data_IF_372317887565
#
_entry.id   IF_372317887565
#
_cell.length_a   1.000
_cell.length_b   1.000
_cell.length_c   1.000
_cell.angle_alpha   90.00
_cell.angle_beta   90.00
_cell.angle_gamma   90.00
#
_symmetry.space_group_name_H-M   'P 1'
#
loop_
_entity.id
_entity.type
_entity.pdbx_description
1 polymer ?
#
# COMPACT_ATOMS: atom_id res chain seq x y z
N UNK A 1 -26.32 19.96 7.87
CA UNK A 1 -25.41 19.05 7.83
C UNK A 1 -25.82 17.84 6.81
N UNK A 2 -25.00 18.45 5.21
CA UNK A 2 -25.42 17.64 4.07
C UNK A 2 -24.49 16.28 4.30
N UNK A 3 -24.99 15.31 4.56
CA UNK A 3 -24.52 13.98 4.55
C UNK A 3 -24.22 13.62 3.01
N UNK A 4 -25.15 13.63 2.26
CA UNK A 4 -24.54 13.13 0.66
C UNK A 4 -23.51 14.21 -0.03
N UNK A 5 -23.19 15.07 0.79
CA UNK A 5 -21.98 15.80 -0.04
C UNK A 5 -20.86 15.64 0.41
N UNK A 6 -20.98 15.48 2.12
CA UNK A 6 -20.08 14.09 3.20
C UNK A 6 -19.26 13.43 2.09
N UNK A 7 -20.19 11.96 2.15
CA UNK A 7 -19.98 10.90 1.11
C UNK A 7 -19.36 11.26 0.29
N UNK A 8 -20.07 11.89 -0.90
CA UNK A 8 -19.03 11.89 -2.14
C UNK A 8 -17.74 12.46 -2.07
N UNK A 9 -17.53 13.16 -0.89
CA UNK A 9 -15.98 13.61 -0.29
C UNK A 9 -15.14 12.13 -0.23
N UNK A 10 -15.80 11.62 0.67
CA UNK A 10 -14.95 10.28 1.18
C UNK A 10 -15.01 9.47 -0.04
N UNK A 11 -15.88 8.90 -1.07
CA UNK A 11 -15.73 8.26 -2.13
C UNK A 11 -14.45 8.76 -3.07
N UNK A 12 -14.53 10.31 -3.31
CA UNK A 12 -13.71 10.82 -3.79
C UNK A 12 -12.38 10.36 -3.69
N UNK A 13 -11.95 10.65 -2.23
CA UNK A 13 -10.96 10.67 -1.64
C UNK A 13 -10.31 9.11 -1.63
N UNK A 14 -11.12 8.15 -1.29
CA UNK A 14 -10.97 6.87 -1.42
C UNK A 14 -10.53 6.58 -2.91
N UNK A 15 -11.01 7.09 -4.20
CA UNK A 15 -10.84 6.82 -5.20
C UNK A 15 -9.40 7.61 -5.68
N UNK A 16 -9.06 8.56 -4.67
CA UNK A 16 -7.77 9.42 -5.16
C UNK A 16 -6.64 8.53 -4.37
N UNK A 17 -7.15 8.20 -3.06
CA UNK A 17 -5.87 7.86 -2.31
C UNK A 17 -6.07 6.17 -2.20
N UNK A 18 -6.06 5.29 -3.19
CA UNK A 18 -6.79 3.85 -3.12
C UNK A 18 -5.37 2.92 -2.12
N UNK A 19 -5.49 3.32 -0.86
CA UNK A 19 -4.64 2.30 0.40
C UNK A 19 -4.61 1.08 0.01
N UNK A 20 -4.02 0.40 -0.16
CA UNK A 20 -3.78 -0.93 -0.42
C UNK A 20 -4.76 -1.79 1.08
N UNK A 21 -5.54 -2.99 1.03
CA UNK A 21 -6.17 -3.84 1.80
C UNK A 21 -5.25 -5.01 2.52
N UNK A 22 -5.65 -4.91 4.16
CA UNK A 22 -4.67 -6.04 4.35
C UNK A 22 -5.31 -7.48 3.37
N UNK A 23 -6.54 -7.50 2.86
CA UNK A 23 -7.00 -8.59 2.12
C UNK A 23 -7.08 -8.37 0.69
N UNK A 24 -5.62 -7.56 0.08
CA UNK A 24 -5.68 -7.51 -0.80
C UNK A 24 -4.83 -9.02 -1.74
N UNK A 25 -5.47 -9.65 -2.91
CA UNK A 25 -4.45 -11.05 -3.29
C UNK A 25 -3.50 -10.97 -3.82
N UNK A 26 -2.67 -11.80 -2.98
CA UNK A 26 -1.55 -12.46 -3.73
C UNK A 26 -1.79 -11.98 -5.35
N UNK A 27 -0.96 -11.66 -5.53
CA UNK A 27 -0.67 -11.32 -7.59
C UNK A 27 -1.08 -10.02 -7.68
N UNK A 28 -1.69 -9.34 -6.82
CA UNK A 28 -2.17 -8.06 -7.24
C UNK A 28 -1.42 -6.87 -7.94
N UNK A 29 -1.19 -6.08 -8.03
CA UNK A 29 0.12 -4.58 -8.43
C UNK A 29 -0.55 -3.61 -7.50
N UNK A 30 0.29 -3.24 -6.65
CA UNK A 30 0.39 -2.31 -6.24
C UNK A 30 1.65 -1.29 -6.16
N UNK A 31 1.04 -0.05 -5.93
CA UNK A 31 2.28 1.42 -5.85
C UNK A 31 2.90 1.50 -4.70
N UNK A 32 4.17 1.61 -4.55
CA UNK A 32 4.89 2.12 -3.24
C UNK A 32 4.92 3.81 -3.15
N UNK A 33 3.80 4.11 -2.56
CA UNK A 33 3.67 5.66 -2.16
C UNK A 33 4.92 6.23 -1.17
N UNK A 34 5.59 6.08 -0.66
CA UNK A 34 7.02 6.58 -0.50
C UNK A 34 6.65 7.63 1.05
N UNK A 35 5.59 6.72 1.43
CA UNK A 35 5.74 7.93 2.78
C UNK A 35 4.99 6.90 3.70
N UNK A 36 4.31 7.44 4.97
CA UNK A 36 3.97 6.47 6.19
C UNK A 36 5.09 5.81 6.90
N UNK A 37 5.27 5.21 7.76
CA UNK A 37 5.41 4.44 8.64
C UNK A 37 6.68 5.00 9.62
N UNK A 38 7.23 3.75 10.68
CA UNK A 38 8.37 4.45 11.31
C UNK A 38 9.40 5.34 10.15
N UNK A 39 10.42 6.24 11.06
CA UNK A 39 11.36 6.69 10.10
C UNK A 39 12.44 5.92 9.38
N UNK A 40 12.74 4.32 10.43
CA UNK A 40 13.86 3.72 9.77
C UNK A 40 13.20 2.86 8.56
N UNK A 41 11.97 2.08 8.93
CA UNK A 41 11.01 1.51 8.22
C UNK A 41 10.89 2.07 6.71
N UNK A 42 10.70 3.59 6.80
CA UNK A 42 10.74 4.68 5.66
C UNK A 42 11.55 4.14 4.77
N UNK A 43 13.31 4.81 5.60
CA UNK A 43 14.44 5.03 4.86
C UNK A 43 15.15 3.14 4.15
N UNK A 44 14.91 2.08 4.95
CA UNK A 44 14.89 0.94 4.48
C UNK A 44 14.06 0.74 2.87
N UNK A 45 12.84 0.97 3.40
CA UNK A 45 12.10 0.75 1.86
C UNK A 45 12.37 1.98 0.65
N UNK A 46 12.62 2.95 0.93
CA UNK A 46 13.46 4.11 0.09
C UNK A 46 14.34 3.38 -0.34
N UNK A 47 15.66 3.10 0.31
CA UNK A 47 16.71 2.36 -0.64
C UNK A 47 16.56 1.34 -1.59
N UNK A 48 15.72 0.40 -1.18
CA UNK A 48 14.80 -0.75 -2.33
C UNK A 48 13.80 -0.25 -3.29
N UNK A 49 13.31 0.43 -2.88
CA UNK A 49 11.88 0.49 -3.64
C UNK A 49 11.77 1.88 -4.26
N UNK A 50 11.38 2.42 -5.30
CA UNK A 50 10.97 3.52 -5.92
C UNK A 50 9.67 3.79 -5.76
N UNK A 51 9.55 5.28 -5.64
CA UNK A 51 8.41 5.64 -5.43
C UNK A 51 7.71 5.48 -6.21
N UNK A 52 6.38 5.47 -6.48
CA UNK A 52 5.36 5.74 -7.32
C UNK A 52 5.61 4.10 -8.28
N UNK A 53 6.83 3.99 -8.22
CA UNK A 53 6.81 2.90 -8.92
C UNK A 53 5.87 1.53 -9.05
N UNK A 54 5.37 0.47 -9.42
CA UNK A 54 4.50 -0.79 -9.18
C UNK A 54 5.34 -1.72 -9.33
N UNK A 55 4.76 -2.76 -8.15
CA UNK A 55 5.28 -3.74 -7.71
C UNK A 55 4.28 -5.08 -7.43
N UNK A 56 4.35 -6.72 -7.08
CA UNK A 56 3.42 -7.60 -7.38
C UNK A 56 3.68 -7.98 -5.95
N UNK A 57 2.47 -8.21 -5.61
CA UNK A 57 2.17 -8.24 -3.93
C UNK A 57 2.29 -10.05 -3.79
N UNK A 58 3.57 -10.70 -3.76
CA UNK A 58 3.54 -12.01 -3.17
C UNK A 58 2.83 -12.75 -2.09
N UNK A 59 2.59 -11.69 -0.83
CA UNK A 59 1.63 -11.70 0.21
C UNK A 59 1.26 -10.93 1.25
N UNK A 60 0.58 -10.89 2.24
CA UNK A 60 0.72 -9.75 3.49
C UNK A 60 0.64 -10.73 4.62
N UNK A 61 1.43 -10.52 5.28
CA UNK A 61 1.48 -11.71 6.50
C UNK A 61 1.12 -10.96 7.56
N UNK A 62 0.13 -11.26 8.67
CA UNK A 62 -0.27 -10.04 9.62
C UNK A 62 -0.31 -11.07 10.87
N UNK A 63 0.83 -10.04 11.70
CA UNK A 63 0.92 -10.74 13.17
C UNK A 63 -0.04 -10.02 13.79
N UNK A 64 0.48 -10.42 15.09
CA UNK A 64 -0.37 -9.63 16.44
C UNK A 64 -0.26 -7.84 16.98
N UNK A 65 0.77 -7.33 15.94
CA UNK A 65 1.07 -5.89 16.44
C UNK A 65 1.45 -5.39 14.66
N UNK A 66 1.80 -6.17 14.04
CA UNK A 66 2.74 -6.08 13.00
C UNK A 66 2.00 -6.52 11.67
N UNK A 67 2.48 -6.06 10.18
CA UNK A 67 2.20 -6.56 9.13
C UNK A 67 2.97 -6.07 7.93
N UNK A 68 3.25 -7.23 7.56
CA UNK A 68 4.62 -7.28 6.89
C UNK A 68 4.19 -8.03 4.53
N UNK A 69 4.55 -6.69 4.22
CA UNK A 69 4.23 -6.87 2.42
C UNK A 69 5.64 -7.61 2.09
N UNK A 70 5.17 -8.67 1.59
CA UNK A 70 6.52 -8.90 0.43
C UNK A 70 6.13 -9.02 -0.70
N UNK A 71 6.88 -9.04 -1.69
CA UNK A 71 7.03 -7.99 -3.07
C UNK A 71 7.57 -9.85 -3.72
N UNK A 72 7.33 -9.98 -5.22
CA UNK A 72 7.55 -10.82 -5.66
C UNK A 72 9.18 -9.98 -6.50
N UNK A 73 9.49 -8.87 -6.43
CA UNK A 73 10.70 -8.43 -6.72
C UNK A 73 11.86 -8.49 -6.63
N UNK A 74 11.57 -8.72 -4.79
CA UNK A 74 12.30 -8.60 -3.44
C UNK A 74 12.14 -9.81 -2.95
N UNK A 75 12.17 -11.17 -3.07
CA UNK A 75 11.39 -12.04 -2.15
C UNK A 75 12.11 -12.08 -1.01
N UNK A 76 13.48 -11.72 -0.86
CA UNK A 76 14.31 -12.06 0.71
C UNK A 76 13.59 -10.78 1.43
N UNK A 77 12.87 -9.65 1.70
CA UNK A 77 12.78 -8.91 2.06
C UNK A 77 11.32 -8.37 2.23
N UNK A 78 10.42 -7.91 3.56
CA UNK A 78 9.61 -7.81 3.76
C UNK A 78 9.28 -6.16 4.39
N UNK A 79 8.61 -5.41 3.93
CA UNK A 79 8.00 -4.05 4.33
C UNK A 79 6.97 -3.70 5.35
N UNK A 80 7.62 -3.22 6.28
CA UNK A 80 6.23 -3.16 7.48
C UNK A 80 6.08 -1.56 7.65
N UNK A 81 5.38 -1.28 8.23
CA UNK A 81 4.46 0.04 8.44
C UNK A 81 4.58 1.15 7.30
N UNK A 82 4.69 0.77 6.05
CA UNK A 82 5.04 1.44 4.58
C UNK A 82 4.30 1.73 4.29
N UNK A 83 3.54 2.63 3.41
CA UNK A 83 2.50 2.60 2.74
C UNK A 83 2.28 1.96 0.87
N UNK A 84 1.93 1.48 0.86
CA UNK A 84 1.86 0.94 -0.75
C UNK A 84 -0.56 1.27 -1.07
N UNK A 85 -0.50 1.62 -2.30
CA UNK A 85 -1.68 2.11 -3.14
C UNK A 85 -2.03 0.84 -3.87
N UNK A 86 -3.23 0.39 -3.68
CA UNK A 86 -3.84 -0.80 -5.05
C UNK A 86 -3.86 0.29 -6.31
N UNK A 87 -3.31 -0.29 -7.49
CA UNK A 87 -3.60 0.02 -8.59
C UNK A 87 -4.68 -0.20 -9.14
N UNK A 88 -5.66 0.10 -9.28
CA UNK A 88 -7.26 0.13 -9.58
C UNK A 88 -6.44 -0.21 -10.86
N UNK A 89 -6.80 -1.53 -11.48
CA UNK A 89 -6.62 -1.27 -12.75
C UNK A 89 -7.88 -0.99 -13.42
N UNK A 90 -7.74 0.56 -14.57
CA UNK A 90 -8.96 0.84 -15.22
C UNK A 90 -9.32 -0.08 -16.12
N UNK A 91 -10.33 -0.54 -15.87
CA UNK A 91 -11.19 -0.88 -16.79
C UNK A 91 -12.09 0.13 -17.26
#
# INVERSE_FOLDING_TARGET
MDWDALNRQIEDLHRDHPTMSIKTPAGSKIRFAGFHGEEMDLEEATAILTVGEVYTMKCIDVGQSRSYVYLEEVPDISFNSVMFQNVCNGE
#
